data_IF_953862640350
#
_entry.id   IF_953862640350
#
_cell.length_a   1.000
_cell.length_b   1.000
_cell.length_c   1.000
_cell.angle_alpha   90.00
_cell.angle_beta   90.00
_cell.angle_gamma   90.00
#
_symmetry.space_group_name_H-M   'P 1'
#
loop_
_entity.id
_entity.type
_entity.pdbx_description
1 polymer ?
#
# COMPACT_ATOMS: atom_id res chain seq x y z
N UNK A 1 -26.74 1.68 -37.54
CA UNK A 1 -26.70 1.48 -35.51
C UNK A 1 -26.29 2.90 -35.57
N UNK A 2 -27.16 3.97 -34.74
CA UNK A 2 -26.55 5.29 -34.64
C UNK A 2 -25.61 5.07 -33.38
N UNK A 3 -24.52 5.86 -34.03
CA UNK A 3 -23.25 5.63 -32.89
C UNK A 3 -23.42 7.04 -31.79
N UNK A 4 -23.65 6.16 -31.11
CA UNK A 4 -24.01 7.38 -29.84
C UNK A 4 -22.09 7.56 -29.44
N UNK A 5 -22.24 8.90 -29.70
CA UNK A 5 -20.78 9.47 -29.60
C UNK A 5 -20.58 9.07 -27.73
N UNK A 6 -18.88 8.37 -28.14
CA UNK A 6 -18.35 8.27 -26.39
C UNK A 6 -18.24 9.43 -25.81
N UNK A 7 -18.63 9.86 -24.67
CA UNK A 7 -18.84 10.78 -24.01
C UNK A 7 -17.29 10.84 -23.04
N UNK A 8 -17.22 11.80 -21.97
CA UNK A 8 -16.13 11.57 -20.97
C UNK A 8 -17.20 10.93 -19.92
N UNK A 9 -18.78 11.05 -19.80
CA UNK A 9 -19.08 10.51 -18.68
C UNK A 9 -18.71 8.93 -18.57
N UNK A 10 -19.17 8.39 -20.21
CA UNK A 10 -18.63 7.52 -20.38
C UNK A 10 -17.29 6.34 -20.45
N UNK A 11 -16.25 8.12 -20.08
CA UNK A 11 -15.18 7.30 -20.05
C UNK A 11 -14.91 7.05 -18.43
N UNK A 12 -15.30 8.43 -18.02
CA UNK A 12 -15.20 8.37 -16.22
C UNK A 12 -15.89 6.93 -15.64
N UNK A 13 -16.95 6.55 -16.12
CA UNK A 13 -17.55 5.23 -15.85
C UNK A 13 -16.86 3.91 -16.41
N UNK A 14 -16.23 3.65 -17.48
CA UNK A 14 -15.76 2.67 -18.13
C UNK A 14 -14.10 2.67 -17.11
N UNK A 15 -13.54 3.37 -17.03
CA UNK A 15 -12.24 3.96 -16.50
C UNK A 15 -12.19 4.22 -15.03
N UNK A 16 -13.62 4.58 -14.19
CA UNK A 16 -13.36 4.52 -12.54
C UNK A 16 -12.59 6.01 -12.06
N UNK A 17 -12.50 7.10 -13.35
CA UNK A 17 -11.30 7.99 -12.77
C UNK A 17 -11.71 8.88 -11.06
N UNK A 18 -12.97 8.51 -11.34
CA UNK A 18 -13.61 9.39 -10.35
C UNK A 18 -13.34 8.70 -9.01
N UNK A 19 -13.70 7.90 -8.89
CA UNK A 19 -13.61 6.72 -7.85
C UNK A 19 -12.20 6.37 -6.81
N UNK A 20 -11.10 5.86 -7.64
CA UNK A 20 -9.51 5.65 -7.22
C UNK A 20 -8.60 7.17 -7.69
N UNK A 21 -9.08 8.31 -8.62
CA UNK A 21 -8.24 9.29 -8.77
C UNK A 21 -8.43 10.34 -7.98
N UNK A 22 -9.88 10.43 -7.36
CA UNK A 22 -10.02 11.72 -6.82
C UNK A 22 -9.25 11.57 -5.06
N UNK A 23 -8.72 12.87 -4.71
CA UNK A 23 -9.54 14.03 -5.18
C UNK A 23 -8.26 14.63 -6.30
N UNK A 24 -7.28 13.66 -6.91
CA UNK A 24 -6.15 14.11 -7.60
C UNK A 24 -6.03 13.68 -8.97
N UNK A 25 -6.56 13.43 -10.05
CA UNK A 25 -7.05 12.65 -11.01
C UNK A 25 -8.02 12.96 -11.62
N UNK A 26 -8.63 13.66 -12.94
CA UNK A 26 -10.23 13.78 -12.93
C UNK A 26 -9.50 13.76 -15.02
N UNK A 27 -11.13 13.63 -15.46
CA UNK A 27 -11.16 14.23 -17.03
C UNK A 27 -11.21 15.45 -17.32
N UNK A 28 -10.64 16.06 -18.15
CA UNK A 28 -11.17 17.53 -18.50
C UNK A 28 -12.12 17.60 -20.33
N UNK A 29 -12.96 18.81 -19.56
CA UNK A 29 -13.39 18.96 -21.16
C UNK A 29 -12.86 18.82 -22.58
N UNK A 30 -11.89 18.67 -22.28
CA UNK A 30 -11.05 18.14 -23.74
C UNK A 30 -10.97 16.19 -23.90
N UNK A 31 -11.10 15.84 -22.97
CA UNK A 31 -10.97 14.16 -23.32
C UNK A 31 -9.60 14.18 -22.62
N UNK A 32 -8.75 15.24 -21.99
CA UNK A 32 -7.42 14.61 -20.89
C UNK A 32 -7.51 14.60 -19.46
N UNK A 33 -6.69 13.98 -19.50
CA UNK A 33 -6.66 13.46 -17.49
C UNK A 33 -5.99 15.09 -17.20
N UNK A 34 -6.30 15.27 -16.23
CA UNK A 34 -5.41 16.18 -15.50
C UNK A 34 -5.19 16.06 -14.22
N UNK A 35 -4.37 16.59 -13.64
CA UNK A 35 -3.97 16.47 -12.04
C UNK A 35 -4.33 17.63 -11.42
N UNK A 36 -4.68 17.35 -9.91
CA UNK A 36 -4.56 17.91 -9.02
C UNK A 36 -4.11 18.11 -7.88
N UNK A 37 -2.53 18.97 -8.11
CA UNK A 37 -1.73 18.39 -7.09
C UNK A 37 -1.89 18.36 -5.33
N UNK A 38 -2.97 19.77 -5.53
CA UNK A 38 -3.15 19.68 -3.67
C UNK A 38 -4.87 18.98 -3.91
N UNK A 39 -5.09 18.74 -4.27
CA UNK A 39 -6.41 17.95 -4.66
C UNK A 39 -7.35 18.88 -4.48
N UNK A 40 -8.99 18.86 -3.55
CA UNK A 40 -9.68 19.98 -3.84
C UNK A 40 -9.35 21.77 -3.49
N UNK A 41 -8.04 21.89 -2.72
CA UNK A 41 -7.41 23.03 -2.61
C UNK A 41 -7.07 23.98 -3.79
N UNK A 42 -6.23 22.98 -4.88
CA UNK A 42 -5.43 23.78 -5.62
C UNK A 42 -6.22 23.58 -6.71
N UNK A 43 -5.24 24.45 -7.91
CA UNK A 43 -5.58 24.46 -9.37
C UNK A 43 -4.85 22.53 -9.81
N UNK A 44 -6.08 22.81 -11.14
CA UNK A 44 -5.33 21.31 -11.77
C UNK A 44 -4.76 22.09 -13.06
N UNK A 45 -4.01 20.82 -13.17
CA UNK A 45 -2.97 20.78 -14.79
C UNK A 45 -3.36 19.67 -15.46
N UNK A 46 -3.38 20.13 -16.96
CA UNK A 46 -3.55 18.80 -18.16
C UNK A 46 -2.43 17.94 -18.56
N UNK A 47 -2.39 16.86 -18.29
CA UNK A 47 -0.80 16.04 -18.07
C UNK A 47 -0.84 15.99 -19.60
N UNK A 48 -1.44 15.94 -20.62
CA UNK A 48 -1.74 15.98 -21.92
C UNK A 48 -0.41 17.36 -22.00
N UNK A 49 -0.68 18.06 -21.71
CA UNK A 49 -0.48 19.63 -22.11
C UNK A 49 1.32 19.65 -21.49
N UNK A 50 1.45 18.92 -20.02
CA UNK A 50 2.65 18.87 -19.36
C UNK A 50 3.28 18.13 -20.27
N UNK A 51 3.03 16.89 -20.55
CA UNK A 51 4.09 15.85 -21.43
C UNK A 51 4.63 16.62 -22.76
N UNK A 52 3.51 17.26 -23.08
CA UNK A 52 3.80 18.08 -24.70
C UNK A 52 5.04 19.01 -24.53
N UNK A 53 5.14 19.90 -23.37
CA UNK A 53 5.77 20.73 -22.91
C UNK A 53 7.29 20.07 -22.89
N UNK A 54 7.19 19.48 -21.98
CA UNK A 54 8.73 18.55 -21.88
C UNK A 54 9.13 17.74 -23.03
N UNK A 55 8.14 17.42 -24.09
CA UNK A 55 8.97 16.96 -25.10
C UNK A 55 9.84 18.23 -25.67
N UNK A 56 8.77 19.29 -25.59
CA UNK A 56 9.74 20.54 -26.33
C UNK A 56 10.98 21.00 -25.47
N UNK A 57 11.25 20.45 -24.67
CA UNK A 57 12.41 20.55 -23.86
C UNK A 57 13.30 19.00 -24.22
N UNK A 58 13.25 18.64 -24.88
CA UNK A 58 13.84 17.68 -25.51
C UNK A 58 14.06 16.34 -24.56
N UNK A 59 13.05 16.15 -23.33
CA UNK A 59 12.30 15.25 -22.59
C UNK A 59 11.86 13.58 -23.35
N UNK A 60 12.34 13.00 -23.57
CA UNK A 60 11.79 11.91 -24.26
C UNK A 60 10.58 10.90 -23.43
N UNK A 61 9.83 9.92 -23.95
CA UNK A 61 8.96 9.35 -23.56
C UNK A 61 10.11 7.82 -23.39
N UNK A 62 9.78 7.63 -22.28
CA UNK A 62 9.10 7.15 -20.98
C UNK A 62 9.55 8.12 -19.73
N UNK A 63 8.35 9.11 -19.20
CA UNK A 63 8.30 9.56 -18.13
C UNK A 63 7.72 9.16 -16.86
N UNK A 64 8.90 9.28 -15.32
CA UNK A 64 8.07 9.09 -14.63
C UNK A 64 7.87 10.48 -13.55
N UNK A 65 6.72 11.32 -14.17
CA UNK A 65 6.29 12.62 -13.53
C UNK A 65 6.20 12.22 -11.98
N UNK A 66 6.44 13.01 -10.67
CA UNK A 66 6.39 13.19 -9.30
C UNK A 66 5.60 14.10 -9.67
N UNK A 67 4.63 14.45 -8.42
CA UNK A 67 3.67 15.38 -8.21
C UNK A 67 4.21 15.35 -6.08
N UNK A 68 5.21 16.54 -5.97
CA UNK A 68 5.30 16.24 -4.35
C UNK A 68 3.93 17.07 -3.40
N UNK A 69 2.85 17.68 -3.85
CA UNK A 69 2.03 18.11 -3.62
C UNK A 69 1.13 17.42 -2.72
N UNK A 70 1.02 16.41 -4.19
CA UNK A 70 0.18 14.90 -3.67
C UNK A 70 0.73 14.71 -2.40
N UNK A 71 1.66 14.42 -2.05
CA UNK A 71 2.73 13.83 -1.11
C UNK A 71 1.69 14.70 0.50
N UNK A 72 2.10 16.13 -0.12
CA UNK A 72 2.17 17.27 1.31
C UNK A 72 0.42 16.81 1.70
N UNK A 73 -0.37 16.81 0.23
CA UNK A 73 -1.61 16.89 0.41
C UNK A 73 -2.32 15.67 1.93
N UNK A 74 -1.90 14.59 0.97
CA UNK A 74 -2.34 13.25 1.79
C UNK A 74 -1.65 13.04 3.16
N UNK A 75 -0.17 13.59 3.71
CA UNK A 75 0.35 14.20 5.18
C UNK A 75 -0.93 14.91 5.44
N UNK A 76 -1.27 16.10 5.25
CA UNK A 76 -2.17 17.07 6.10
C UNK A 76 -3.56 16.36 5.91
N UNK A 77 -4.19 15.28 5.02
CA UNK A 77 -5.45 14.85 5.25
C UNK A 77 -5.39 13.27 6.33
N UNK A 78 -4.30 12.63 6.43
CA UNK A 78 -4.05 11.51 7.81
C UNK A 78 -4.00 12.50 8.81
N UNK A 79 -3.50 13.14 8.90
CA UNK A 79 -3.44 14.43 10.08
C UNK A 79 -4.16 14.39 10.69
N UNK A 80 -5.49 15.83 9.76
CA UNK A 80 -6.30 16.13 9.73
C UNK A 80 -7.56 15.14 10.44
N UNK A 81 -7.57 13.45 9.67
CA UNK A 81 -8.36 12.70 10.05
C UNK A 81 -8.43 12.09 11.26
N UNK A 82 -6.93 11.78 12.02
CA UNK A 82 -6.88 11.73 13.49
C UNK A 82 -6.97 12.96 14.20
N UNK A 83 -6.65 14.44 13.79
CA UNK A 83 -7.19 15.23 14.85
C UNK A 83 -8.71 15.42 14.73
N UNK A 84 -9.57 15.07 13.94
CA UNK A 84 -10.91 15.45 13.87
C UNK A 84 -11.47 13.84 14.63
N UNK A 85 -10.95 12.93 14.71
CA UNK A 85 -11.08 11.94 15.57
C UNK A 85 -10.83 11.72 16.92
N UNK A 86 -9.90 12.44 17.22
CA UNK A 86 -9.21 12.59 18.68
C UNK A 86 -10.41 13.50 19.29
N UNK A 87 -10.49 14.63 18.33
CA UNK A 87 -11.43 15.84 19.49
C UNK A 87 -13.02 15.14 19.31
N UNK A 88 -13.23 14.70 18.35
CA UNK A 88 -14.56 13.69 18.43
C UNK A 88 -14.68 12.67 19.50
N UNK A 89 -13.74 11.95 19.53
CA UNK A 89 -13.73 11.22 21.06
C UNK A 89 -13.00 11.38 22.36
N UNK A 90 -12.77 12.97 22.11
CA UNK A 90 -11.82 13.39 23.36
C UNK A 90 -10.97 12.67 24.11
N UNK A 91 -10.36 12.34 22.99
CA UNK A 91 -8.93 11.11 23.92
C UNK A 91 -7.99 12.36 23.58
N UNK A 92 -7.92 12.23 24.94
CA UNK A 92 -6.60 12.81 25.55
C UNK A 92 -4.93 12.81 25.18
N UNK A 93 -4.45 11.72 24.40
CA UNK A 93 -3.32 11.22 23.50
C UNK A 93 -3.13 12.13 22.31
N UNK A 94 -2.36 12.03 21.62
CA UNK A 94 -1.93 13.26 20.39
C UNK A 94 -1.73 11.98 19.29
N UNK A 95 -1.87 12.48 17.95
CA UNK A 95 -1.11 11.57 16.85
C UNK A 95 0.25 11.93 16.26
N UNK A 96 0.88 11.02 16.05
CA UNK A 96 2.39 11.51 15.34
C UNK A 96 2.25 10.57 14.31
N UNK A 97 2.19 10.47 13.12
CA UNK A 97 2.33 9.82 12.04
C UNK A 97 3.95 9.34 11.50
N UNK A 98 4.40 8.23 10.92
CA UNK A 98 5.43 8.15 10.62
C UNK A 98 5.79 7.39 9.22
N UNK A 99 6.85 7.66 8.30
CA UNK A 99 6.96 6.86 7.12
C UNK A 99 7.76 5.95 6.92
N UNK A 100 7.53 4.60 6.59
CA UNK A 100 8.11 3.43 6.31
C UNK A 100 9.09 3.91 5.30
N UNK A 101 10.25 4.28 5.72
CA UNK A 101 11.30 4.25 4.37
C UNK A 101 11.53 3.30 3.40
N UNK A 102 11.42 2.10 3.34
CA UNK A 102 11.06 0.98 2.64
C UNK A 102 9.97 1.31 1.55
N UNK A 103 8.76 2.08 1.68
CA UNK A 103 7.78 2.10 0.86
C UNK A 103 8.48 2.81 -0.16
N UNK A 104 9.23 3.74 -0.22
CA UNK A 104 9.78 4.99 -1.12
C UNK A 104 11.22 5.69 -0.92
N UNK A 105 12.38 4.77 -0.95
CA UNK A 105 13.98 5.30 -0.37
C UNK A 105 14.40 7.15 -1.29
N UNK A 106 13.75 7.30 -2.28
CA UNK A 106 14.11 7.97 -3.01
C UNK A 106 14.31 9.43 -2.42
N UNK A 107 15.23 9.88 -2.13
CA UNK A 107 15.97 11.09 -2.04
C UNK A 107 15.37 12.15 -1.80
N UNK A 108 14.74 12.69 -3.02
CA UNK A 108 13.04 13.35 -2.90
C UNK A 108 12.24 13.49 -2.32
N UNK A 109 11.74 12.04 -2.19
CA UNK A 109 10.53 11.75 -1.53
C UNK A 109 10.67 11.89 -0.40
N UNK A 110 11.98 11.46 0.31
CA UNK A 110 12.33 11.26 1.68
C UNK A 110 12.36 12.86 2.39
N UNK A 111 12.94 13.88 1.70
CA UNK A 111 13.28 15.18 2.02
C UNK A 111 12.16 16.08 1.73
N UNK A 112 11.08 15.85 0.56
CA UNK A 112 9.84 16.46 1.03
C UNK A 112 8.86 15.81 1.85
N UNK A 113 9.24 14.83 1.95
CA UNK A 113 8.23 14.03 3.32
C UNK A 113 8.64 14.93 4.93
N UNK A 114 9.97 14.60 4.88
CA UNK A 114 10.79 15.54 6.29
C UNK A 114 9.98 17.39 6.21
N UNK A 115 10.19 17.80 5.21
CA UNK A 115 9.89 18.66 4.73
C UNK A 115 8.56 18.85 5.17
N UNK A 116 7.29 18.52 4.54
CA UNK A 116 5.92 18.74 4.65
C UNK A 116 5.33 18.21 5.87
N UNK A 117 6.22 17.24 6.43
CA UNK A 117 5.64 16.80 7.65
C UNK A 117 6.50 17.46 9.04
N UNK A 118 7.24 18.38 9.26
CA UNK A 118 7.80 19.40 9.96
C UNK A 118 6.61 19.63 11.25
N UNK A 119 5.72 20.27 10.94
CA UNK A 119 4.52 20.98 11.73
C UNK A 119 4.07 19.72 12.45
N UNK A 120 4.06 19.15 11.82
CA UNK A 120 3.52 17.77 12.52
C UNK A 120 4.07 16.72 13.16
N UNK A 121 5.54 17.11 13.62
CA UNK A 121 6.38 16.19 14.05
C UNK A 121 6.55 14.75 13.44
N UNK A 122 6.47 14.95 12.00
CA UNK A 122 6.18 13.47 11.10
C UNK A 122 7.50 12.43 11.00
N UNK A 123 7.75 11.57 11.45
CA UNK A 123 8.61 10.93 12.04
C UNK A 123 9.46 9.84 10.39
N UNK A 124 10.27 9.19 10.49
CA UNK A 124 10.35 7.77 9.69
C UNK A 124 10.68 6.71 10.41
N UNK A 125 10.46 5.61 9.73
CA UNK A 125 10.58 3.71 10.18
C UNK A 125 11.64 3.40 9.10
N UNK A 126 12.86 3.02 10.05
CA UNK A 126 13.77 2.32 9.29
C UNK A 126 13.23 0.71 9.25
N UNK A 127 13.65 -0.04 8.34
CA UNK A 127 13.09 -1.71 8.29
C UNK A 127 14.37 -2.04 8.49
N UNK A 128 15.69 -1.76 8.31
CA UNK A 128 17.47 -2.34 8.15
C UNK A 128 18.41 -1.04 8.19
N UNK A 129 19.49 -1.90 9.24
CA UNK A 129 20.40 -0.86 9.38
C UNK A 129 20.59 0.04 8.28
N UNK A 130 20.36 -0.24 6.77
CA UNK A 130 20.66 0.82 5.73
C UNK A 130 19.78 1.60 5.28
N UNK A 131 18.54 1.53 6.34
CA UNK A 131 17.10 2.28 5.92
C UNK A 131 17.22 3.86 7.46
N UNK A 132 18.17 3.43 8.27
CA UNK A 132 18.20 3.98 9.33
C UNK A 132 19.33 4.91 9.54
N UNK A 133 20.50 4.68 8.31
CA UNK A 133 21.19 5.59 7.51
C UNK A 133 20.93 6.60 7.09
N UNK A 134 19.89 6.30 6.14
CA UNK A 134 18.63 7.36 5.14
C UNK A 134 17.57 8.54 6.23
N UNK A 135 17.11 7.63 7.44
CA UNK A 135 16.43 8.40 8.33
C UNK A 135 17.59 9.12 9.05
N UNK A 136 18.41 8.82 9.89
CA UNK A 136 19.58 9.79 10.44
C UNK A 136 20.08 10.41 9.22
N UNK A 137 20.08 10.62 8.05
CA UNK A 137 20.65 11.39 7.40
C UNK A 137 19.79 12.52 7.08
N UNK A 138 18.62 12.29 6.88
CA UNK A 138 17.30 13.08 6.72
C UNK A 138 16.25 13.70 7.41
N UNK A 139 16.26 13.17 8.81
CA UNK A 139 15.40 13.72 9.62
C UNK A 139 15.79 14.29 10.53
N UNK A 140 15.80 15.74 10.24
CA UNK A 140 16.17 17.00 11.40
C UNK A 140 14.58 17.92 12.47
N UNK A 141 13.61 17.04 11.88
CA UNK A 141 12.96 17.80 12.96
C UNK A 141 12.62 17.33 14.02
N UNK A 142 12.59 18.46 14.87
CA UNK A 142 12.61 18.27 16.40
C UNK A 142 11.60 17.52 17.00
N UNK A 143 11.88 16.64 17.47
CA UNK A 143 11.03 15.51 18.35
C UNK A 143 10.02 14.28 17.62
N UNK A 144 10.10 14.60 16.44
CA UNK A 144 10.09 13.60 15.56
C UNK A 144 10.94 11.98 15.91
N UNK A 145 9.68 10.98 15.47
CA UNK A 145 10.13 9.36 15.94
C UNK A 145 11.27 9.16 14.71
N UNK A 146 12.25 7.65 15.18
CA UNK A 146 12.62 7.32 14.07
C UNK A 146 12.26 5.83 14.58
N UNK A 147 11.52 5.00 14.23
CA UNK A 147 11.02 3.58 14.27
C UNK A 147 12.29 2.70 13.70
N UNK A 148 12.82 2.30 14.46
CA UNK A 148 13.79 0.78 14.23
C UNK A 148 12.94 -0.64 14.27
N UNK A 149 12.73 -0.90 13.32
CA UNK A 149 12.03 -2.36 13.20
C UNK A 149 12.73 -3.62 12.03
N UNK A 150 12.52 -4.12 11.66
CA UNK A 150 13.50 -5.35 11.28
C UNK A 150 14.06 -5.92 11.56
N UNK A 151 15.37 -6.85 11.09
CA UNK A 151 16.13 -7.54 12.31
C UNK A 151 17.40 -6.94 12.20
N UNK A 152 17.53 -7.09 13.88
CA UNK A 152 18.65 -6.03 14.72
C UNK A 152 19.58 -6.39 14.91
N UNK A 153 21.19 -6.38 14.32
CA UNK A 153 22.14 -6.47 15.16
C UNK A 153 23.06 -5.83 16.14
N UNK A 154 23.95 -5.72 16.86
CA UNK A 154 24.38 -5.22 17.44
C UNK A 154 24.91 -3.96 16.67
N UNK A 155 25.73 -3.55 15.80
CA UNK A 155 25.52 -2.55 15.17
C UNK A 155 24.64 -1.43 15.02
N UNK A 156 23.41 -2.05 14.59
CA UNK A 156 22.01 -1.17 14.08
C UNK A 156 21.67 -1.04 15.70
N UNK A 157 21.02 -1.68 16.47
CA UNK A 157 20.82 -0.85 17.80
C UNK A 157 21.71 0.20 18.54
N UNK A 158 23.44 -0.09 18.30
CA UNK A 158 24.35 1.12 18.98
C UNK A 158 24.11 2.21 18.32
N UNK A 159 24.04 2.01 16.51
CA UNK A 159 24.16 3.20 16.14
C UNK A 159 22.71 3.75 16.53
N UNK A 160 21.16 3.29 16.72
CA UNK A 160 20.02 3.91 17.12
C UNK A 160 20.24 4.72 18.53
N UNK A 161 21.02 3.93 19.24
CA UNK A 161 21.27 4.45 20.34
C UNK A 161 22.19 5.37 20.59
N UNK A 162 23.29 5.63 19.90
CA UNK A 162 24.09 6.53 19.64
C UNK A 162 23.38 7.85 18.93
N UNK A 163 22.62 7.72 18.25
CA UNK A 163 21.81 8.92 17.61
C UNK A 163 20.85 9.30 18.56
N UNK A 164 20.08 8.85 19.53
CA UNK A 164 19.73 9.66 20.73
C UNK A 164 20.84 10.66 21.14
N UNK A 165 21.99 10.83 21.38
CA UNK A 165 22.65 11.24 21.89
C UNK A 165 22.94 12.44 21.10
N UNK A 166 22.39 12.61 19.51
CA UNK A 166 22.30 13.73 18.44
C UNK A 166 20.99 14.34 18.93
N UNK A 167 20.29 13.96 19.78
CA UNK A 167 18.71 14.57 19.92
C UNK A 167 17.88 14.23 18.83
N UNK A 168 18.16 12.99 18.36
CA UNK A 168 17.00 12.14 17.79
C UNK A 168 16.33 11.15 18.68
N UNK A 169 14.78 10.98 18.58
CA UNK A 169 14.08 10.76 19.39
C UNK A 169 13.79 8.93 18.48
N UNK A 170 14.95 8.08 18.92
CA UNK A 170 15.33 6.62 18.01
C UNK A 170 14.32 5.53 19.49
N UNK A 171 13.52 5.08 18.44
CA UNK A 171 12.46 3.51 19.26
C UNK A 171 12.81 2.75 18.27
N UNK A 172 13.36 1.30 19.56
CA UNK A 172 14.07 0.09 19.20
C UNK A 172 13.18 -0.83 19.42
N UNK A 173 12.22 -1.60 18.37
CA UNK A 173 11.44 -2.37 18.55
C UNK A 173 11.62 -3.72 18.24
N UNK A 174 11.64 -4.17 19.58
CA UNK A 174 11.79 -6.04 19.44
C UNK A 174 10.90 -6.36 19.05
N UNK A 175 11.54 -7.20 18.11
CA UNK A 175 10.58 -8.27 17.30
C UNK A 175 11.25 -9.44 17.42
N UNK A 176 12.49 -10.06 18.15
CA UNK A 176 12.88 -11.27 18.59
C UNK A 176 13.07 -10.96 20.51
N UNK A 177 12.73 -12.36 21.24
CA UNK A 177 13.65 -11.75 22.77
C UNK A 177 14.65 -11.86 22.97
N UNK A 178 15.82 -12.26 21.95
CA UNK A 178 17.06 -12.18 22.00
C UNK A 178 17.43 -10.83 21.48
N UNK A 179 17.09 -10.11 20.49
CA UNK A 179 17.12 -8.55 20.60
C UNK A 179 17.47 -8.00 21.70
N UNK A 180 16.36 -7.95 22.88
CA UNK A 180 16.50 -7.50 24.65
C UNK A 180 17.40 -7.37 25.03
N UNK A 181 18.56 -8.62 25.31
CA UNK A 181 19.82 -8.79 25.33
C UNK A 181 20.87 -7.55 25.06
N UNK A 182 20.93 -7.94 23.46
CA UNK A 182 21.86 -7.09 22.88
C UNK A 182 21.37 -5.61 23.15
N UNK A 183 20.29 -5.29 23.35
CA UNK A 183 19.69 -3.89 24.18
C UNK A 183 20.43 -3.81 25.40
N UNK A 184 20.49 -4.12 25.90
CA UNK A 184 20.68 -4.01 27.24
C UNK A 184 22.29 -4.37 27.10
N UNK A 185 22.79 -4.89 26.65
CA UNK A 185 24.46 -5.27 26.81
C UNK A 185 24.94 -3.31 26.06
N UNK A 186 24.04 -3.20 25.02
CA UNK A 186 24.85 -2.48 24.22
C UNK A 186 24.59 -0.87 25.08
N UNK A 187 23.07 -0.76 26.21
CA UNK A 187 22.89 0.66 26.72
C UNK A 187 24.45 0.41 27.90
N UNK A 188 24.69 -0.56 28.49
CA UNK A 188 25.24 -0.24 29.15
C UNK A 188 26.81 -0.42 28.76
N UNK A 189 27.37 -0.57 27.88
CA UNK A 189 28.35 -0.67 26.87
C UNK A 189 28.65 1.12 26.95
N UNK A 190 27.50 1.90 25.99
CA UNK A 190 27.34 3.24 25.53
C UNK A 190 27.28 3.70 26.89
N UNK A 191 26.43 3.51 28.24
CA UNK A 191 26.23 4.50 29.18
C UNK A 191 24.96 5.14 29.02
N UNK A 192 23.76 4.56 27.57
CA UNK A 192 22.97 5.16 27.23
C UNK A 192 21.45 4.29 27.49
N UNK A 193 20.14 5.17 28.03
CA UNK A 193 18.70 4.35 28.41
C UNK A 193 18.32 4.35 27.17
N UNK A 194 18.04 3.00 26.69
CA UNK A 194 17.73 2.74 25.02
C UNK A 194 16.12 2.95 25.14
N UNK A 195 15.17 3.74 24.51
CA UNK A 195 13.88 3.68 24.08
C UNK A 195 13.61 2.51 23.36
N UNK A 196 12.57 1.71 24.21
CA UNK A 196 12.28 0.27 23.67
C UNK A 196 10.75 -0.05 23.28
N UNK A 197 10.48 -0.32 22.37
CA UNK A 197 9.16 -0.88 21.89
C UNK A 197 9.17 -2.57 21.77
N UNK A 198 7.78 -2.96 21.78
CA UNK A 198 7.70 -4.59 21.39
C UNK A 198 6.47 -4.74 20.08
N UNK A 199 6.92 -5.40 19.42
CA UNK A 199 6.12 -5.94 18.05
C UNK A 199 5.55 -7.02 18.78
N UNK A 200 3.84 -6.75 18.95
CA UNK A 200 2.85 -7.84 19.42
C UNK A 200 2.87 -8.92 17.98
N UNK A 201 2.90 -10.18 18.20
CA UNK A 201 2.08 -10.98 17.43
C UNK A 201 0.38 -11.17 17.43
N UNK A 202 -0.33 -10.67 16.73
CA UNK A 202 -1.52 -10.43 16.69
C UNK A 202 -2.37 -12.02 16.23
N UNK A 203 -3.28 -12.44 16.92
CA UNK A 203 -4.21 -13.73 16.44
C UNK A 203 -5.16 -13.09 15.08
N UNK A 204 -5.48 -11.96 15.04
CA UNK A 204 -6.13 -11.62 13.89
C UNK A 204 -5.25 -11.84 12.57
N UNK A 205 -5.80 -12.55 11.52
CA UNK A 205 -5.39 -12.61 10.01
C UNK A 205 -5.98 -11.94 9.05
N UNK A 206 -4.65 -11.20 8.34
CA UNK A 206 -5.88 -10.88 7.34
C UNK A 206 -5.47 -11.63 6.18
N UNK A 207 -6.74 -11.44 5.14
CA UNK A 207 -7.56 -12.01 4.37
C UNK A 207 -6.61 -11.59 3.17
N UNK A 208 -5.96 -11.96 2.06
CA UNK A 208 -5.48 -11.92 0.91
C UNK A 208 -4.46 -12.57 0.43
N UNK A 209 -3.36 -11.70 -0.41
CA UNK A 209 -2.20 -11.69 -0.64
C UNK A 209 -0.79 -12.08 0.10
N UNK A 210 -1.18 -11.41 1.20
CA UNK A 210 -0.21 -11.33 2.07
C UNK A 210 -0.32 -11.97 3.73
N UNK A 211 -1.55 -12.70 3.24
CA UNK A 211 -1.73 -13.28 4.44
C UNK A 211 -0.65 -14.37 5.36
N UNK A 212 0.44 -14.88 4.93
CA UNK A 212 1.59 -15.31 5.15
C UNK A 212 2.27 -15.09 6.17
N UNK A 213 2.23 -13.58 5.93
CA UNK A 213 3.21 -12.48 6.85
C UNK A 213 2.78 -12.20 8.33
N UNK A 214 1.59 -12.64 8.59
CA UNK A 214 0.81 -12.36 10.11
C UNK A 214 0.13 -13.58 10.79
N UNK A 215 0.23 -13.44 12.13
CA UNK A 215 -0.27 -14.64 13.12
C UNK A 215 0.95 -15.16 13.62
N UNK A 216 0.67 -16.68 13.77
CA UNK A 216 1.75 -17.47 14.09
C UNK A 216 2.84 -17.81 13.35
N UNK A 217 2.72 -17.51 12.18
CA UNK A 217 3.36 -17.86 11.06
C UNK A 217 4.24 -16.95 10.79
N UNK A 218 4.15 -15.70 11.56
CA UNK A 218 5.16 -14.32 10.66
C UNK A 218 6.09 -14.41 11.34
N UNK A 219 7.44 -14.02 10.60
CA UNK A 219 8.65 -14.39 10.85
C UNK A 219 9.00 -13.01 11.97
N UNK A 220 8.32 -12.05 12.51
CA UNK A 220 8.37 -11.08 13.41
C UNK A 220 7.60 -10.74 14.34
N UNK A 221 7.91 -10.59 15.59
CA UNK A 221 6.76 -10.34 16.44
C UNK A 221 6.85 -11.29 17.78
N UNK A 222 6.53 -10.73 18.62
CA UNK A 222 6.33 -12.01 20.19
C UNK A 222 4.98 -11.93 20.37
N UNK A 223 5.12 -13.12 20.63
CA UNK A 223 3.66 -14.03 21.27
C UNK A 223 3.70 -13.54 22.73
N UNK A 224 2.42 -13.67 23.00
CA UNK A 224 1.72 -13.38 24.49
C UNK A 224 3.22 -13.77 25.38
N UNK A 225 3.61 -15.04 25.23
CA UNK A 225 4.25 -15.63 26.37
C UNK A 225 5.81 -15.03 26.18
N UNK A 226 6.09 -14.22 25.02
CA UNK A 226 7.10 -14.11 24.75
C UNK A 226 7.25 -12.60 25.35
N UNK A 227 6.22 -11.54 25.07
CA UNK A 227 5.85 -10.02 26.03
C UNK A 227 6.02 -10.46 27.23
N UNK A 228 5.68 -11.32 27.71
CA UNK A 228 5.51 -11.61 29.54
C UNK A 228 6.92 -11.81 29.91
N UNK A 229 8.09 -12.97 29.07
CA UNK A 229 9.66 -12.89 29.19
C UNK A 229 10.11 -11.45 28.86
N UNK A 230 9.81 -11.00 28.24
CA UNK A 230 10.64 -9.49 28.11
C UNK A 230 10.07 -8.55 29.23
N UNK A 231 8.96 -8.72 29.45
CA UNK A 231 8.55 -7.72 30.60
C UNK A 231 9.75 -7.86 32.01
N UNK A 232 9.70 -9.04 32.33
CA UNK A 232 10.01 -10.08 33.39
C UNK A 232 11.73 -9.69 33.13
N UNK A 233 12.49 -10.05 32.20
CA UNK A 233 13.57 -9.80 31.93
C UNK A 233 14.20 -8.32 32.28
N UNK A 234 13.77 -7.11 31.53
CA UNK A 234 13.43 -5.98 31.57
C UNK A 234 13.59 -5.32 33.18
N UNK A 235 12.46 -5.89 33.99
CA UNK A 235 12.16 -5.62 35.29
C UNK A 235 13.35 -6.37 36.15
N UNK A 236 13.60 -7.48 36.18
CA UNK A 236 14.81 -8.60 36.56
C UNK A 236 16.31 -7.30 36.00
N UNK A 237 16.42 -6.70 35.39
CA UNK A 237 17.27 -5.66 34.78
C UNK A 237 17.26 -4.34 35.60
N UNK A 238 16.21 -4.19 36.01
CA UNK A 238 15.88 -2.69 36.50
C UNK A 238 15.71 -1.55 35.62
N UNK A 239 14.68 -2.13 34.37
CA UNK A 239 15.46 -1.15 33.39
C UNK A 239 13.40 -1.06 32.40
N UNK A 240 12.95 -1.40 33.29
CA UNK A 240 10.99 -1.75 32.92
C UNK A 240 11.02 -0.24 32.01
N UNK A 241 11.09 0.24 32.81
CA UNK A 241 10.91 2.20 32.42
C UNK A 241 11.54 2.16 31.21
N UNK A 242 12.34 1.79 30.50
CA UNK A 242 12.71 1.62 28.67
C UNK A 242 11.47 1.44 27.97
N UNK A 243 10.90 0.57 28.39
CA UNK A 243 9.51 0.11 27.24
C UNK A 243 8.69 1.12 27.53
N UNK A 244 8.45 1.74 26.24
CA UNK A 244 7.97 3.18 25.97
C UNK A 244 6.39 2.33 24.53
N UNK A 245 6.63 1.66 24.24
CA UNK A 245 6.05 1.25 22.64
C UNK A 245 5.43 0.17 22.60
N UNK A 246 4.18 -0.13 22.34
CA UNK A 246 3.18 -1.43 22.07
C UNK A 246 3.57 -1.27 19.86
N UNK A 247 3.72 -1.52 18.89
CA UNK A 247 3.89 -1.83 18.31
C UNK A 247 3.08 -2.79 17.07
N UNK A 248 2.35 -2.93 16.30
CA UNK A 248 1.70 -4.07 15.99
C UNK A 248 1.52 -4.21 14.12
N UNK A 249 1.73 -4.87 13.33
CA UNK A 249 1.53 -4.53 12.28
C UNK A 249 0.89 -6.10 11.31
N UNK A 250 -0.42 -5.72 11.02
CA UNK A 250 -1.82 -6.75 10.23
C UNK A 250 -1.26 -6.83 8.93
N UNK A 251 0.05 -5.97 7.76
CA UNK A 251 0.30 -6.23 6.77
C UNK A 251 -0.34 -4.75 6.07
N UNK A 252 0.22 -5.02 4.80
CA UNK A 252 0.01 -3.96 3.84
C UNK A 252 -1.22 -4.58 2.95
N UNK A 253 -1.78 -3.12 2.67
CA UNK A 253 -3.07 -2.88 2.09
C UNK A 253 -4.50 -3.56 2.35
N UNK A 254 -4.80 -3.58 3.99
CA UNK A 254 -6.17 -4.02 4.48
C UNK A 254 -7.13 -3.06 3.54
N UNK A 255 -7.54 -4.43 3.17
CA UNK A 255 -8.95 -4.20 2.52
C UNK A 255 -10.09 -3.96 3.02
N UNK A 256 -10.54 -4.72 4.10
CA UNK A 256 -11.31 -4.66 5.19
C UNK A 256 -11.03 -3.91 6.69
N UNK A 257 -12.33 -3.18 6.94
CA UNK A 257 -12.40 -2.57 8.07
C UNK A 257 -12.21 -3.16 9.46
N UNK A 258 -12.95 -4.86 9.22
CA UNK A 258 -13.68 -5.51 10.10
C UNK A 258 -12.25 -6.12 10.57
N UNK A 259 -11.55 -6.55 9.80
CA UNK A 259 -10.00 -6.59 10.12
C UNK A 259 -9.35 -6.08 11.03
N UNK A 260 -8.87 -4.80 10.44
CA UNK A 260 -8.59 -3.61 11.48
C UNK A 260 -9.12 -3.28 12.96
N UNK A 261 -10.36 -3.18 12.67
CA UNK A 261 -10.81 -3.28 13.98
C UNK A 261 -10.95 -5.08 14.95
N UNK A 262 -10.72 -5.50 14.44
CA UNK A 262 -10.02 -7.21 15.43
C UNK A 262 -8.65 -6.93 15.48
N UNK A 263 -8.33 -6.20 15.14
CA UNK A 263 -6.78 -5.89 15.57
C UNK A 263 -6.63 -5.21 16.00
N UNK A 264 -7.40 -3.93 16.21
CA UNK A 264 -7.07 -2.53 17.19
C UNK A 264 -7.52 -2.87 18.60
N UNK A 265 -8.57 -4.26 18.76
CA UNK A 265 -9.23 -4.18 20.13
C UNK A 265 -8.11 -5.39 21.01
N UNK A 266 -7.64 -6.42 20.42
CA UNK A 266 -6.29 -7.00 20.90
C UNK A 266 -5.17 -6.52 20.93
N UNK A 267 -4.77 -5.73 20.51
CA UNK A 267 -3.60 -4.47 20.43
C UNK A 267 -3.76 -3.45 21.54
N UNK A 268 -5.31 -2.64 21.48
CA UNK A 268 -5.91 -2.67 22.84
C UNK A 268 -5.98 -3.10 24.24
N UNK A 269 -6.05 -4.13 24.13
CA UNK A 269 -6.12 -5.08 25.62
C UNK A 269 -4.66 -4.82 25.72
N UNK A 270 -3.67 -5.70 24.77
CA UNK A 270 -2.03 -6.11 25.11
C UNK A 270 -1.54 -4.84 26.31
N UNK A 271 -1.86 -3.40 25.11
CA UNK A 271 -1.14 -2.01 25.62
C UNK A 271 -1.45 -2.30 27.04
N UNK A 272 -3.00 -2.06 27.60
CA UNK A 272 -3.26 -2.04 28.91
C UNK A 272 -2.75 -3.29 29.94
N UNK A 273 -2.77 -4.34 29.13
CA UNK A 273 -1.91 -5.49 30.02
C UNK A 273 -0.62 -5.01 30.67
N UNK A 274 0.70 -4.72 29.52
CA UNK A 274 1.75 -4.13 29.86
C UNK A 274 1.61 -2.77 30.40
N UNK A 275 0.60 -1.76 30.49
CA UNK A 275 0.52 -1.20 31.55
C UNK A 275 0.69 -1.79 33.10
N UNK A 276 -0.42 -2.34 33.05
CA UNK A 276 -0.99 -3.13 34.34
C UNK A 276 0.32 -3.88 35.03
N UNK A 277 1.35 -4.94 34.26
CA UNK A 277 2.71 -5.45 34.36
C UNK A 277 3.28 -3.81 34.81
N UNK A 278 3.67 -3.10 34.67
CA UNK A 278 4.27 -1.51 35.58
C UNK A 278 5.01 -1.02 34.20
N UNK A 279 4.99 -0.99 33.17
CA UNK A 279 5.37 -0.52 31.95
C UNK A 279 5.31 0.78 31.78
N UNK A 280 5.72 1.92 31.56
CA UNK A 280 5.03 3.06 31.45
C UNK A 280 4.50 3.37 30.50
N UNK A 281 4.62 2.72 29.49
CA UNK A 281 4.28 2.86 28.00
C UNK A 281 3.73 4.25 28.11
N UNK A 282 3.68 4.50 26.79
CA UNK A 282 3.42 6.19 26.18
C UNK A 282 2.89 6.28 24.89
N UNK A 283 3.24 5.26 24.30
CA UNK A 283 3.13 4.94 22.82
C UNK A 283 2.44 4.02 22.07
N UNK A 284 1.39 3.66 21.17
CA UNK A 284 0.98 3.12 20.91
C UNK A 284 0.59 2.95 18.81
N UNK A 285 1.88 2.19 18.04
CA UNK A 285 1.96 2.06 17.04
C UNK A 285 1.33 1.23 16.00
N UNK A 286 0.46 1.20 15.61
CA UNK A 286 -0.72 0.28 14.41
C UNK A 286 -0.21 0.17 13.09
N UNK A 287 1.09 0.36 13.08
CA UNK A 287 1.94 0.58 12.14
C UNK A 287 1.41 0.68 10.38
N UNK A 288 1.54 0.18 9.66
CA UNK A 288 0.71 0.50 8.03
C UNK A 288 -0.06 -0.25 8.17
N UNK A 289 -0.67 -0.90 6.91
CA UNK A 289 -1.84 -1.59 6.59
C UNK A 289 -2.85 -0.45 5.73
N UNK A 290 -3.32 0.95 6.08
CA UNK A 290 -4.09 1.95 5.27
C UNK A 290 -4.18 1.36 4.10
N UNK A 291 -5.16 0.93 3.55
CA UNK A 291 -5.40 0.86 1.99
C UNK A 291 -5.38 1.83 0.84
N UNK A 292 -5.16 1.72 -0.47
CA UNK A 292 -5.18 2.26 -1.41
C UNK A 292 -6.46 1.50 -2.35
N UNK A 293 -7.18 2.51 -2.75
CA UNK A 293 -8.45 1.63 -3.46
C UNK A 293 -7.79 2.20 -4.86
N UNK A 294 -7.27 1.61 -5.46
CA UNK A 294 -6.95 0.97 -6.70
C UNK A 294 -7.48 0.99 -8.09
N UNK A 295 -8.49 0.08 -7.69
CA UNK A 295 -9.64 0.09 -9.01
C UNK A 295 -11.10 1.00 -8.88
N UNK A 296 -11.03 1.82 -7.53
CA UNK A 296 -12.21 2.72 -7.67
C UNK A 296 -13.57 1.72 -7.15
N UNK A 297 -13.30 0.54 -6.54
CA UNK A 297 -14.83 -0.20 -6.60
C UNK A 297 -15.44 -0.05 -5.11
N UNK A 298 -14.05 0.71 -4.27
CA UNK A 298 -14.78 0.42 -2.54
C UNK A 298 -15.27 -0.26 -1.69
N UNK A 299 -14.70 -2.02 -2.67
CA UNK A 299 -14.83 -2.98 -1.91
C UNK A 299 -14.22 -3.67 -1.11
N UNK A 300 -13.95 -4.46 -0.24
CA UNK A 300 -12.93 -5.93 -0.26
C UNK A 300 -12.02 -6.64 -0.73
N UNK A 301 -12.01 -6.20 -2.25
CA UNK A 301 -11.00 -6.68 -3.39
C UNK A 301 -9.69 -5.90 -2.44
N UNK A 302 -8.02 -7.54 -3.27
CA UNK A 302 -7.10 -7.09 -2.74
C UNK A 302 -6.74 -5.95 -3.29
N UNK A 303 -7.17 -5.37 -4.40
CA UNK A 303 -6.71 -4.05 -5.18
C UNK A 303 -7.53 -2.55 -4.42
N UNK A 304 -8.65 -2.88 -3.52
CA UNK A 304 -9.02 -1.79 -3.15
C UNK A 304 -9.54 -2.03 -1.69
N UNK A 305 -10.17 -0.93 -1.18
CA UNK A 305 -10.64 -0.87 0.27
C UNK A 305 -12.35 -0.28 0.91
N UNK A 306 -12.90 -1.04 1.40
CA UNK A 306 -14.53 -0.77 2.12
C UNK A 306 -14.14 0.77 3.11
N UNK A 307 -13.21 1.32 3.59
CA UNK A 307 -13.61 2.38 4.30
C UNK A 307 -12.46 3.44 4.07
N UNK A 308 -13.05 4.73 4.27
CA UNK A 308 -12.27 5.77 3.97
C UNK A 308 -11.19 6.14 5.29
N UNK A 309 -10.17 7.06 4.99
CA UNK A 309 -9.32 7.66 6.04
C UNK A 309 -9.69 8.54 7.40
N UNK A 310 -11.25 8.65 7.64
CA UNK A 310 -11.93 8.67 8.23
C UNK A 310 -11.90 7.66 9.45
N UNK A 311 -12.56 6.80 8.59
CA UNK A 311 -13.16 5.99 9.14
C UNK A 311 -12.21 5.02 9.57
N UNK A 312 -11.21 4.61 9.22
CA UNK A 312 -9.38 4.14 9.86
C UNK A 312 -9.33 5.21 11.05
N UNK A 313 -9.19 6.42 11.31
CA UNK A 313 -9.10 7.11 12.06
C UNK A 313 -9.86 6.86 13.18
N UNK A 314 -11.35 7.01 13.03
CA UNK A 314 -12.33 7.07 14.20
C UNK A 314 -11.93 5.92 14.96
N UNK A 315 -11.69 4.76 13.74
CA UNK A 315 -12.03 3.03 14.23
C UNK A 315 -10.58 3.38 15.54
N UNK A 316 -9.43 3.74 14.85
CA UNK A 316 -8.13 3.27 15.92
C UNK A 316 -8.60 4.10 16.98
N UNK A 317 -8.69 5.56 17.04
CA UNK A 317 -8.96 6.55 17.90
C UNK A 317 -10.12 5.77 19.60
N UNK A 318 -11.32 5.26 18.36
CA UNK A 318 -12.15 5.12 19.37
C UNK A 318 -11.74 3.33 20.52
N UNK A 319 -11.26 2.27 19.14
CA UNK A 319 -10.97 1.28 20.18
C UNK A 319 -9.39 1.06 20.87
N UNK A 320 -8.53 1.87 21.02
CA UNK A 320 -7.77 2.26 21.57
C UNK A 320 -8.28 2.78 23.25
N UNK A 321 -9.20 3.87 23.25
CA UNK A 321 -9.70 5.10 24.07
C UNK A 321 -10.96 4.09 25.06
N UNK A 322 -11.28 3.15 24.11
CA UNK A 322 -12.43 2.18 24.79
C UNK A 322 -11.90 1.04 25.69
N UNK A 323 -10.42 0.75 25.19
CA UNK A 323 -9.36 -0.09 25.86
C UNK A 323 -8.78 0.53 27.16
N UNK A 324 -8.23 1.27 26.90
CA UNK A 324 -7.91 2.20 28.19
C UNK A 324 -8.71 2.51 29.13
N UNK A 325 -9.92 3.45 29.06
CA UNK A 325 -10.84 4.19 30.23
C UNK A 325 -11.07 3.30 31.22
N UNK A 326 -11.95 2.06 31.07
CA UNK A 326 -12.11 1.41 31.88
C UNK A 326 -11.40 0.93 32.83
N UNK A 327 -9.82 0.71 32.84
CA UNK A 327 -8.80 0.50 33.36
C UNK A 327 -7.76 2.01 34.10
N UNK A 328 -8.15 2.89 33.85
CA UNK A 328 -7.68 4.20 34.13
C UNK A 328 -5.98 4.10 33.49
N UNK A 329 -6.21 3.48 32.54
CA UNK A 329 -4.77 3.75 31.64
C UNK A 329 -4.77 5.14 30.98
N UNK A 330 -3.80 5.97 30.84
CA UNK A 330 -3.73 6.87 29.66
C UNK A 330 -3.46 6.57 28.45
N UNK A 331 -4.39 6.75 27.99
CA UNK A 331 -4.61 7.12 26.37
C UNK A 331 -2.92 7.47 25.85
N UNK A 332 -2.49 6.34 24.94
CA UNK A 332 -1.46 6.57 24.26
C UNK A 332 -1.30 7.88 23.63
N UNK A 333 0.07 8.14 22.59
CA UNK A 333 0.59 8.67 21.76
C UNK A 333 0.06 7.18 20.53
N UNK A 334 -0.57 7.87 19.31
CA UNK A 334 -0.71 7.07 18.71
C UNK A 334 0.02 7.42 16.86
N UNK A 335 0.48 6.16 16.74
CA UNK A 335 1.74 6.10 16.08
C UNK A 335 0.93 5.42 14.62
N UNK A 336 1.38 5.92 13.42
CA UNK A 336 0.64 5.17 12.30
C UNK A 336 2.00 5.03 11.13
N UNK A 337 2.16 4.21 10.70
CA UNK A 337 2.95 3.94 9.64
C UNK A 337 2.72 4.02 8.17
N UNK A 338 1.29 4.67 7.82
CA UNK A 338 0.87 4.63 6.63
C UNK A 338 1.22 4.82 5.17
N UNK A 339 2.53 4.39 4.77
CA UNK A 339 3.80 4.96 3.76
C UNK A 339 3.00 4.61 2.01
N UNK A 340 2.25 2.96 1.82
CA UNK A 340 1.84 3.67 0.73
C UNK A 340 0.27 4.21 1.12
N UNK A 341 -0.48 4.61 1.49
CA UNK A 341 -1.18 5.67 1.75
C UNK A 341 -0.61 6.92 1.48
N UNK A 342 0.27 7.43 1.74
CA UNK A 342 0.84 8.77 1.36
C UNK A 342 1.56 8.93 -0.30
N UNK A 343 2.09 7.57 -0.20
CA UNK A 343 2.94 8.25 -1.88
C UNK A 343 2.51 7.18 -2.91
N UNK A 344 1.60 6.63 -3.34
CA UNK A 344 0.64 5.64 -4.02
C UNK A 344 0.64 6.73 -5.36
N UNK A 345 -0.49 7.70 -5.18
CA UNK A 345 -0.91 8.67 -5.67
C UNK A 345 -0.02 9.64 -6.69
N UNK A 346 1.22 10.07 -6.01
CA UNK A 346 1.69 11.07 -6.36
C UNK A 346 2.62 10.51 -7.47
N UNK A 347 2.89 9.96 -8.45
CA UNK A 347 3.77 9.73 -9.39
C UNK A 347 2.89 9.04 -10.12
N UNK A 348 3.57 9.44 -11.59
CA UNK A 348 2.61 8.53 -12.89
C UNK A 348 3.52 8.56 -13.98
N UNK A 349 3.74 7.14 -14.30
CA UNK A 349 4.26 6.63 -15.51
C UNK A 349 3.49 6.85 -16.77
N UNK A 350 4.25 8.17 -17.87
CA UNK A 350 3.97 7.82 -18.98
C UNK A 350 4.70 7.24 -20.18
N UNK A 351 3.83 6.74 -21.09
CA UNK A 351 5.07 6.49 -22.30
C UNK A 351 4.09 6.01 -23.61
N UNK A 352 4.67 5.87 -24.42
CA UNK A 352 4.12 5.99 -25.96
C UNK A 352 3.55 4.76 -26.28
N UNK A 353 2.32 4.53 -27.43
CA UNK A 353 2.39 3.76 -27.72
C UNK A 353 3.27 2.90 -28.61
N UNK A 354 4.07 1.99 -29.11
CA UNK A 354 4.81 2.43 -30.11
C UNK A 354 4.36 1.48 -31.68
N UNK A 355 3.64 0.51 -30.95
CA UNK A 355 2.91 0.01 -32.29
C UNK A 355 1.64 -0.72 -31.58
N UNK A 356 0.65 -1.09 -32.95
CA UNK A 356 -0.85 -2.02 -32.60
C UNK A 356 -0.81 -3.00 -33.08
N UNK A 357 -1.02 -4.27 -32.22
CA UNK A 357 -0.87 -5.63 -33.39
C UNK A 357 -2.71 -5.95 -33.34
N UNK A 358 -3.01 -5.09 -34.56
CA UNK A 358 -4.63 -5.76 -34.88
C UNK A 358 -5.07 -7.26 -35.45
N UNK A 359 -6.09 -7.93 -35.27
CA UNK A 359 -6.23 -8.93 -35.92
C UNK A 359 -6.95 -8.63 -37.36
N UNK A 360 -5.98 -9.25 -38.60
CA UNK A 360 -6.42 -8.20 -39.96
C UNK A 360 -7.68 -8.74 -40.64
N UNK A 361 -8.44 -7.98 -40.93
CA UNK A 361 -10.12 -8.38 -41.36
C UNK A 361 -9.29 -8.83 -42.40
N UNK A 362 -8.95 -10.00 -43.20
CA UNK A 362 -9.00 -10.42 -44.23
C UNK A 362 -9.77 -10.98 -44.52
N UNK A 363 -10.34 -11.13 -45.86
CA UNK A 363 -11.69 -11.69 -46.71
C UNK A 363 -11.40 -13.04 -46.61
N UNK A 364 -12.30 -14.15 -46.00
CA UNK A 364 -12.03 -15.60 -45.84
C UNK A 364 -12.22 -15.99 -47.70
N UNK A 365 -10.86 -16.49 -48.06
CA UNK A 365 -10.82 -17.03 -49.30
C UNK A 365 -11.38 -18.02 -49.82
N UNK A 366 -12.79 -17.97 -51.09
CA UNK A 366 -13.12 -19.82 -51.24
C UNK A 366 -12.01 -20.74 -51.23
N UNK A 367 -12.46 -22.38 -50.41
CA UNK A 367 -11.61 -23.48 -50.40
C UNK A 367 -11.58 -23.33 -51.83
N UNK A 368 -10.64 -24.37 -52.15
CA UNK A 368 -10.10 -25.06 -53.47
C UNK A 368 -10.79 -26.90 -53.39
N UNK A 369 -11.12 -27.64 -54.53
CA UNK A 369 -11.20 -28.77 -54.05
C UNK A 369 -10.03 -29.81 -53.40
N UNK A 370 -8.92 -29.25 -53.46
CA UNK A 370 -8.13 -29.71 -52.63
C UNK A 370 -7.85 -29.69 -50.75
N UNK A 371 -8.71 -28.46 -50.87
CA UNK A 371 -8.93 -27.79 -48.92
C UNK A 371 -9.40 -29.39 -48.65
N UNK A 372 -8.99 -29.30 -47.37
CA UNK A 372 -9.80 -30.38 -46.01
C UNK A 372 -10.70 -29.70 -45.95
N UNK A 373 -11.76 -30.83 -45.87
CA UNK A 373 -12.97 -30.89 -45.14
C UNK A 373 -13.18 -29.63 -44.17
N UNK A 374 -12.55 -29.72 -43.41
CA UNK A 374 -12.82 -28.93 -42.13
C UNK A 374 -12.51 -27.18 -42.44
N UNK A 375 -11.76 -27.16 -43.57
CA UNK A 375 -11.49 -25.50 -44.33
C UNK A 375 -12.79 -25.17 -44.93
N UNK A 376 -13.49 -25.83 -45.73
CA UNK A 376 -14.68 -26.13 -46.40
C UNK A 376 -15.66 -25.91 -45.12
N UNK A 377 -15.93 -26.27 -44.66
CA UNK A 377 -17.01 -26.05 -43.50
C UNK A 377 -16.51 -24.99 -42.78
N UNK A 378 -15.69 -24.79 -42.34
CA UNK A 378 -15.30 -23.27 -41.78
C UNK A 378 -15.66 -22.30 -42.49
N UNK A 379 -16.26 -22.19 -44.16
CA UNK A 379 -16.06 -21.57 -44.77
C UNK A 379 -17.69 -21.32 -45.39
N UNK A 380 -18.03 -22.61 -45.42
CA UNK A 380 -19.83 -22.25 -45.42
C UNK A 380 -20.54 -22.19 -44.25
N UNK A 381 -20.37 -21.84 -43.01
CA UNK A 381 -20.48 -21.54 -41.67
C UNK A 381 -20.57 -19.95 -41.49
N UNK A 382 -19.04 -19.42 -42.35
CA UNK A 382 -19.30 -18.55 -42.60
C UNK A 382 -20.64 -17.39 -43.48
N UNK A 383 -20.49 -18.23 -44.99
CA UNK A 383 -21.62 -18.21 -45.63
C UNK A 383 -22.49 -18.02 -45.45
N UNK A 384 -23.26 -18.60 -44.56
CA UNK A 384 -24.50 -19.25 -44.02
C UNK A 384 -25.04 -18.25 -42.40
N UNK A 385 -24.33 -17.88 -41.97
CA UNK A 385 -23.85 -16.46 -41.02
C UNK A 385 -25.46 -15.79 -41.13
N UNK A 386 -25.90 -15.80 -39.73
CA UNK A 386 -27.52 -14.60 -40.09
C UNK A 386 -27.96 -14.90 -38.44
N UNK A 387 -28.63 -13.93 -37.89
CA UNK A 387 -28.89 -13.46 -36.78
C UNK A 387 -29.71 -14.20 -35.91
N UNK A 388 -30.57 -15.23 -36.68
CA UNK A 388 -31.09 -16.49 -36.14
C UNK A 388 -30.23 -17.81 -36.05
N UNK A 389 -28.86 -18.01 -36.88
CA UNK A 389 -28.18 -19.11 -36.54
C UNK A 389 -26.48 -18.50 -35.90
N UNK A 390 -26.60 -17.88 -35.47
CA UNK A 390 -25.41 -16.95 -35.03
C UNK A 390 -24.66 -17.48 -34.33
N UNK A 391 -25.20 -18.24 -32.99
CA UNK A 391 -24.63 -18.92 -31.65
C UNK A 391 -24.28 -20.43 -32.30
N UNK A 392 -24.94 -20.89 -33.05
CA UNK A 392 -24.78 -22.02 -33.57
C UNK A 392 -23.10 -22.52 -34.42
N UNK A 393 -23.68 -20.97 -35.85
CA UNK A 393 -22.31 -21.00 -36.37
C UNK A 393 -21.16 -20.47 -35.52
N UNK A 394 -21.16 -20.03 -34.48
CA UNK A 394 -20.47 -19.41 -33.63
C UNK A 394 -19.65 -20.78 -32.63
N UNK A 395 -20.31 -21.56 -32.59
CA UNK A 395 -20.38 -23.06 -31.85
C UNK A 395 -19.42 -23.84 -32.71
N UNK A 396 -20.11 -24.45 -33.89
CA UNK A 396 -19.54 -24.87 -35.28
C UNK A 396 -18.07 -24.04 -35.94
N UNK A 397 -17.90 -23.36 -35.92
CA UNK A 397 -16.31 -22.08 -35.96
C UNK A 397 -15.54 -22.48 -35.22
N UNK A 398 -16.24 -22.70 -33.84
CA UNK A 398 -14.94 -22.73 -32.87
C UNK A 398 -14.75 -24.38 -32.50
N UNK A 399 -15.58 -25.15 -33.14
CA UNK A 399 -15.31 -26.46 -33.27
C UNK A 399 -14.37 -26.76 -34.39
N UNK A 400 -14.48 -26.34 -35.10
CA UNK A 400 -13.93 -26.48 -37.04
C UNK A 400 -12.27 -25.63 -36.61
N UNK A 401 -12.17 -25.03 -35.96
CA UNK A 401 -10.77 -24.11 -35.81
C UNK A 401 -10.06 -25.28 -34.84
N UNK A 402 -10.78 -25.93 -33.71
CA UNK A 402 -9.53 -26.49 -32.63
C UNK A 402 -9.39 -27.95 -33.83
N UNK A 403 -10.63 -28.74 -34.37
CA UNK A 403 -10.02 -29.60 -35.30
C UNK A 403 -8.91 -29.36 -36.14
N UNK A 404 -9.03 -28.21 -36.78
CA UNK A 404 -8.20 -27.65 -37.79
C UNK A 404 -6.78 -27.43 -36.97
N UNK A 405 -6.39 -26.64 -35.70
CA UNK A 405 -5.16 -27.07 -35.23
C UNK A 405 -4.32 -28.55 -34.61
N UNK A 406 -5.58 -29.45 -34.32
CA UNK A 406 -5.40 -30.71 -34.14
C UNK A 406 -4.91 -31.60 -35.33
N UNK A 407 -6.17 -31.15 -36.54
CA UNK A 407 -5.13 -31.85 -37.59
C UNK A 407 -3.98 -31.40 -38.28
N UNK A 408 -3.60 -30.40 -38.44
CA UNK A 408 -2.27 -29.46 -38.42
C UNK A 408 -1.48 -30.02 -37.79
N UNK A 409 -1.65 -30.14 -36.10
CA UNK A 409 -0.22 -30.67 -35.57
C UNK A 409 -0.05 -32.06 -35.84
N UNK A 410 -1.28 -32.97 -36.28
CA UNK A 410 -0.96 -34.35 -36.51
C UNK A 410 -0.38 -34.15 -38.05
N UNK A 411 -0.05 -33.14 -38.52
CA UNK A 411 0.84 -33.73 -40.09
C UNK A 411 -0.38 -33.12 -41.29
N UNK A 412 -1.67 -33.58 -41.06
CA UNK A 412 -3.11 -33.44 -41.93
C UNK A 412 -3.35 -32.61 -42.73
N UNK A 413 -3.09 -31.28 -42.21
CA UNK A 413 -2.77 -29.90 -42.74
C UNK A 413 -2.03 -29.16 -43.02
N UNK A 414 -1.51 -28.26 -44.48
CA UNK A 414 -0.80 -27.77 -44.74
C UNK A 414 -0.46 -26.38 -43.82
N UNK A 415 0.64 -25.83 -43.83
CA UNK A 415 0.40 -24.35 -43.37
C UNK A 415 -0.74 -23.28 -43.79
N UNK A 416 -0.74 -23.65 -45.48
CA UNK A 416 -2.03 -22.75 -46.10
C UNK A 416 -2.97 -22.78 -45.65
N UNK A 417 -3.46 -24.25 -45.58
CA UNK A 417 -4.74 -24.95 -44.85
C UNK A 417 -5.56 -24.55 -43.77
N UNK A 418 -3.90 -24.39 -42.58
CA UNK A 418 -4.08 -23.67 -41.14
C UNK A 418 -3.80 -22.18 -41.01
N UNK A 419 -3.40 -21.53 -42.20
CA UNK A 419 -3.60 -20.44 -42.44
C UNK A 419 -5.29 -19.54 -42.53
N UNK A 420 -5.59 -20.57 -43.87
CA UNK A 420 -7.36 -20.57 -44.21
C UNK A 420 -8.24 -20.64 -42.99
N UNK A 421 -7.54 -21.43 -42.20
CA UNK A 421 -8.56 -22.06 -41.16
C UNK A 421 -8.73 -21.20 -39.35
N UNK A 422 -8.08 -20.29 -39.48
CA UNK A 422 -7.16 -19.12 -38.21
C UNK A 422 -8.14 -17.81 -38.87
#
# INVERSE_FOLDING_TARGET
>A
MTETSWTIEDSEELYRVTYWGDPYFSINAAGHVTVCPQGDRGGSLDLYELVGSLKQRNLELPLLIRFSDILEDRLERIHSAFARAITRYGYSGSYQGVFPVKCNQQRHVVESLVRFGASHHFGLEAGSKPELLIALATLDTPGALILCNGYKDRDYIETAMLASRMGQRTMIIMEQVDELELALEASERLGIEPWLGIRAKLNVRSEGRWAETVGDGAKFGLTASEIVEAVEKLRAAGRLDCLKLLHFHIGSQISSISTLKGALREAGQLYVELAKLGAPMGYLDVGGGLAVDYDGSRTTSPSSKNYSIQNYANDVVAAIKDACAPHGIKEPILVSESGRALASHMTVLVFDVLGVSEVPQVEASAPSDEDHLVVKNLFETLNTLNDENLQECWHDARQFKKEAVSLFSLGYLSLVQRAKAD
#
